data_IF_099194054879
#
_entry.id   IF_099194054879
#
_cell.length_a   1.000
_cell.length_b   1.000
_cell.length_c   1.000
_cell.angle_alpha   90.00
_cell.angle_beta   90.00
_cell.angle_gamma   90.00
#
_symmetry.space_group_name_H-M   'P 1'
#
loop_
_entity.id
_entity.type
_entity.pdbx_description
1 polymer ?
#
# COMPACT_ATOMS: atom_id res chain seq x y z
N UNK A 1 -1.57 -1.69 -14.23
CA UNK A 1 -0.92 0.12 -14.12
C UNK A 1 0.83 -0.07 -13.30
N UNK A 2 0.81 -0.94 -12.82
CA UNK A 2 2.39 -0.74 -11.78
C UNK A 2 3.27 -0.42 -12.89
N UNK A 3 3.32 -0.76 -13.95
CA UNK A 3 4.37 -0.67 -15.11
C UNK A 3 4.55 1.29 -15.10
N UNK A 4 3.60 1.37 -16.30
CA UNK A 4 3.94 3.18 -16.59
C UNK A 4 3.98 4.21 -15.18
N UNK A 5 3.35 3.51 -14.39
CA UNK A 5 3.69 4.39 -12.88
C UNK A 5 5.00 4.36 -12.36
N UNK A 6 5.67 3.37 -12.73
CA UNK A 6 7.27 2.77 -12.14
C UNK A 6 7.92 3.94 -13.01
N UNK A 7 7.59 3.56 -14.34
CA UNK A 7 8.78 4.28 -15.57
C UNK A 7 8.05 5.88 -15.19
N UNK A 8 7.15 6.39 -14.57
CA UNK A 8 6.54 8.15 -14.39
C UNK A 8 7.36 7.96 -13.49
N UNK A 9 7.51 7.40 -12.37
CA UNK A 9 8.39 7.33 -11.21
C UNK A 9 9.82 7.74 -11.34
N UNK A 10 10.81 6.72 -12.02
CA UNK A 10 11.79 7.31 -12.67
C UNK A 10 12.24 8.52 -13.04
N UNK A 11 11.04 9.20 -14.03
CA UNK A 11 11.31 10.41 -14.79
C UNK A 11 11.03 11.58 -13.78
N UNK A 12 9.77 11.51 -12.70
CA UNK A 12 9.05 12.20 -11.93
C UNK A 12 9.88 12.44 -10.59
N UNK A 13 8.96 12.85 -9.59
CA UNK A 13 10.06 12.94 -8.14
C UNK A 13 8.99 11.32 -7.46
N UNK A 14 9.38 10.76 -7.05
CA UNK A 14 9.44 9.75 -6.27
C UNK A 14 8.17 10.15 -5.01
N UNK A 15 8.79 11.08 -4.59
CA UNK A 15 8.25 11.79 -3.42
C UNK A 15 6.76 12.66 -3.48
N UNK A 16 6.66 13.71 -5.00
CA UNK A 16 5.45 13.72 -5.22
C UNK A 16 4.84 12.73 -5.59
N UNK A 17 5.23 11.60 -6.49
CA UNK A 17 3.96 10.95 -6.74
C UNK A 17 3.30 10.26 -5.47
N UNK A 18 3.74 10.03 -4.40
CA UNK A 18 3.71 9.36 -3.29
C UNK A 18 2.59 10.31 -2.48
N UNK A 19 3.01 11.96 -2.61
CA UNK A 19 2.24 12.41 -2.14
C UNK A 19 0.19 12.59 -3.09
N UNK A 20 0.56 12.44 -4.34
CA UNK A 20 -0.86 12.17 -5.39
C UNK A 20 -1.00 11.03 -5.09
N UNK A 21 -0.71 10.02 -4.75
CA UNK A 21 -1.31 8.46 -4.24
C UNK A 21 -2.54 8.81 -2.96
N UNK A 22 -1.62 9.47 -2.00
CA UNK A 22 -2.46 9.84 -0.65
C UNK A 22 -3.89 11.11 -1.16
N UNK A 23 -3.49 11.54 -1.86
CA UNK A 23 -4.57 12.89 -2.15
C UNK A 23 -5.69 12.14 -2.94
N UNK A 24 -5.13 11.60 -3.73
CA UNK A 24 -6.00 10.41 -5.16
C UNK A 24 -6.90 9.93 -4.82
N UNK A 25 -6.07 8.79 -3.77
CA UNK A 25 -7.29 7.70 -2.98
C UNK A 25 -8.09 8.43 -2.60
N UNK A 26 -7.69 8.82 -1.31
CA UNK A 26 -8.25 9.69 -0.51
C UNK A 26 -9.57 10.27 -0.83
N UNK A 27 -9.44 11.68 -2.33
CA UNK A 27 -10.25 12.11 -2.95
C UNK A 27 -11.21 11.10 -3.49
N UNK A 28 -10.66 10.28 -4.11
CA UNK A 28 -11.17 8.98 -4.91
C UNK A 28 -12.33 8.19 -3.84
N UNK A 29 -11.87 7.96 -2.88
CA UNK A 29 -12.69 7.22 -1.73
C UNK A 29 -13.47 8.31 -1.18
N UNK A 30 -13.44 9.27 -1.07
CA UNK A 30 -14.85 10.51 -0.71
C UNK A 30 -15.31 10.88 -1.78
N UNK A 31 -15.49 10.84 -3.05
CA UNK A 31 -16.22 11.09 -4.19
C UNK A 31 -16.69 9.32 -4.15
N UNK A 32 -16.81 8.61 -4.25
CA UNK A 32 -17.41 6.85 -4.10
C UNK A 32 -18.34 7.13 -2.74
N UNK A 33 -17.87 7.45 -1.55
CA UNK A 33 -19.40 7.70 -0.89
C UNK A 33 -20.73 8.70 -1.55
N UNK A 34 -20.22 9.38 -2.71
CA UNK A 34 -21.48 10.00 -3.32
C UNK A 34 -22.34 9.20 -4.21
N UNK A 35 -22.05 7.92 -4.35
CA UNK A 35 -22.26 6.85 -5.52
C UNK A 35 -23.97 6.57 -4.78
N UNK A 36 -25.10 6.58 -5.74
CA UNK A 36 -26.06 6.33 -5.80
C UNK A 36 -26.63 5.16 -6.50
N UNK A 37 -25.71 4.86 -7.30
CA UNK A 37 -25.85 3.17 -8.55
C UNK A 37 -24.88 2.63 -8.07
N UNK A 38 -24.75 0.98 -8.06
CA UNK A 38 -23.36 0.43 -8.47
C UNK A 38 -22.49 0.96 -9.72
N UNK A 39 -22.81 1.48 -10.90
CA UNK A 39 -21.99 2.10 -11.91
C UNK A 39 -21.28 2.90 -11.44
N UNK A 40 -21.71 3.96 -10.32
CA UNK A 40 -20.78 5.24 -9.63
C UNK A 40 -20.10 4.79 -9.10
N UNK A 41 -20.47 3.68 -8.30
CA UNK A 41 -19.29 2.90 -7.09
C UNK A 41 -18.04 1.73 -7.65
N UNK A 42 -18.46 1.32 -9.05
CA UNK A 42 -17.81 0.81 -9.42
C UNK A 42 -16.72 2.12 -10.12
N UNK A 43 -17.55 2.97 -10.96
CA UNK A 43 -16.20 3.73 -11.65
C UNK A 43 -15.59 4.39 -10.01
N UNK A 44 -15.64 5.09 -9.09
CA UNK A 44 -15.00 5.36 -8.07
C UNK A 44 -14.20 4.17 -7.31
N UNK A 45 -14.56 2.96 -6.95
CA UNK A 45 -13.76 2.07 -7.12
C UNK A 45 -12.19 1.83 -8.12
N UNK A 46 -12.78 2.05 -9.56
CA UNK A 46 -11.25 2.43 -10.52
C UNK A 46 -10.67 3.13 -10.18
N UNK A 47 -11.33 4.63 -9.58
CA UNK A 47 -9.90 5.49 -9.62
C UNK A 47 -9.14 5.29 -7.99
N UNK A 48 -9.96 4.95 -7.24
CA UNK A 48 -9.22 4.28 -6.17
C UNK A 48 -7.95 3.05 -6.24
N UNK A 49 -8.71 2.28 -7.65
CA UNK A 49 -7.61 1.26 -7.84
C UNK A 49 -6.38 2.02 -8.51
N UNK A 50 -6.30 3.37 -9.66
CA UNK A 50 -5.62 3.86 -10.47
C UNK A 50 -4.62 4.43 -9.10
N UNK A 51 -5.00 5.18 -8.09
CA UNK A 51 -4.07 5.90 -7.48
C UNK A 51 -3.51 4.99 -6.49
N UNK A 52 -3.97 4.08 -6.18
CA UNK A 52 -3.28 2.49 -5.39
C UNK A 52 -2.72 1.78 -6.19
N UNK A 53 -2.56 1.61 -7.36
CA UNK A 53 -1.31 1.18 -8.35
C UNK A 53 0.14 2.04 -7.80
N UNK A 54 -0.04 3.39 -7.71
CA UNK A 54 1.49 4.18 -7.49
C UNK A 54 2.07 3.44 -6.36
N UNK A 55 1.35 3.19 -4.96
CA UNK A 55 2.20 2.89 -3.88
C UNK A 55 3.30 2.03 -3.99
N UNK A 56 3.29 0.73 -4.23
CA UNK A 56 4.04 -0.96 -4.40
C UNK A 56 5.31 -0.22 -5.64
N UNK A 57 5.07 0.20 -6.73
CA UNK A 57 6.00 0.85 -7.50
C UNK A 57 7.28 2.23 -6.53
N UNK A 58 6.45 2.97 -5.91
CA UNK A 58 7.19 4.13 -6.10
C UNK A 58 7.47 3.94 -3.83
N UNK A 59 6.84 3.39 -3.23
CA UNK A 59 6.87 3.03 -1.67
C UNK A 59 8.28 2.21 -1.33
N UNK A 60 8.24 1.05 -2.35
CA UNK A 60 8.78 -0.16 -2.17
C UNK A 60 10.28 0.49 -2.99
N UNK A 61 10.59 1.24 -3.73
CA UNK A 61 11.75 1.98 -4.38
C UNK A 61 12.20 2.80 -3.07
N UNK A 62 11.59 3.74 -2.75
CA UNK A 62 11.82 4.64 -2.08
C UNK A 62 12.39 3.91 -0.56
N UNK A 63 11.71 2.45 0.11
CA UNK A 63 12.11 1.78 1.54
C UNK A 63 13.89 0.99 0.54
N UNK A 64 13.79 0.56 -0.14
CA UNK A 64 14.75 0.09 -0.66
C UNK A 64 16.22 1.11 -0.87
N UNK A 65 15.86 2.61 -1.15
CA UNK A 65 17.00 3.18 -2.00
C UNK A 65 17.86 3.43 -1.05
N UNK A 66 19.47 3.68 -1.49
CA UNK A 66 20.44 3.72 -0.81
C UNK A 66 20.83 2.66 0.15
N UNK A 67 20.16 1.27 0.23
CA UNK A 67 20.24 0.43 1.69
C UNK A 67 21.19 -0.72 1.04
N UNK A 68 22.39 -1.06 1.51
CA UNK A 68 23.15 -2.24 1.35
C UNK A 68 22.18 -3.42 2.09
N UNK A 69 21.01 -3.70 2.84
CA UNK A 69 20.26 -4.83 3.53
C UNK A 69 18.95 -4.06 3.48
N UNK A 70 18.09 -4.81 2.87
CA UNK A 70 16.89 -4.61 2.18
C UNK A 70 15.44 -5.56 3.00
N UNK A 71 16.24 -6.53 3.85
CA UNK A 71 15.27 -7.34 4.04
C UNK A 71 14.06 -6.96 4.98
N UNK A 72 14.80 -6.25 6.36
CA UNK A 72 13.93 -5.86 7.26
C UNK A 72 13.49 -4.50 7.07
N UNK A 73 13.82 -3.89 6.42
CA UNK A 73 13.22 -2.75 5.84
C UNK A 73 11.91 -2.91 5.20
N UNK A 74 12.02 -4.17 4.28
CA UNK A 74 11.20 -4.80 3.52
C UNK A 74 10.11 -5.03 4.14
N UNK A 75 10.31 -6.16 5.25
CA UNK A 75 9.17 -7.01 6.13
C UNK A 75 8.94 -5.68 7.25
N UNK A 76 9.24 -4.61 8.03
CA UNK A 76 9.15 -3.58 8.44
C UNK A 76 7.64 -3.33 7.58
N UNK A 77 8.22 -2.83 6.55
CA UNK A 77 6.86 -2.44 5.50
C UNK A 77 5.70 -3.27 5.23
N UNK A 78 6.13 -4.54 4.84
CA UNK A 78 5.23 -5.84 5.09
C UNK A 78 3.94 -5.68 6.26
N UNK A 79 4.57 -5.91 7.02
CA UNK A 79 4.00 -6.04 8.57
C UNK A 79 2.93 -4.37 8.47
N UNK A 80 3.26 -3.48 8.35
CA UNK A 80 2.36 -2.22 8.07
C UNK A 80 1.17 -2.23 7.17
N UNK A 81 1.45 -3.16 5.71
CA UNK A 81 0.83 -3.52 4.65
C UNK A 81 -0.19 -4.02 5.62
N UNK A 82 0.33 -5.39 5.84
CA UNK A 82 -0.93 -6.22 6.33
C UNK A 82 -1.59 -5.81 7.52
N UNK A 83 -1.36 -5.04 8.80
CA UNK A 83 -1.81 -4.74 9.45
C UNK A 83 -2.81 -3.50 9.50
N UNK A 84 -2.27 -2.93 8.00
CA UNK A 84 -3.46 -1.82 7.27
C UNK A 84 -4.53 -2.23 6.62
N UNK A 85 -4.48 -3.95 6.29
CA UNK A 85 -5.37 -4.72 5.55
C UNK A 85 -6.37 -5.33 7.00
N UNK A 86 -5.89 -5.44 7.76
CA UNK A 86 -6.51 -5.71 9.24
C UNK A 86 -7.35 -4.97 9.79
N UNK A 87 -6.93 -3.57 10.44
CA UNK A 87 -7.10 -2.73 10.87
C UNK A 87 -8.34 -2.41 9.82
N UNK A 88 -8.50 -1.85 8.33
CA UNK A 88 -9.18 -1.68 7.23
C UNK A 88 -10.53 -2.91 7.57
N UNK A 89 -11.07 -4.09 7.44
CA UNK A 89 -11.21 -4.77 7.85
C UNK A 89 -12.15 -4.91 9.01
N UNK A 90 -12.26 -4.49 9.87
CA UNK A 90 -12.63 -4.05 11.42
C UNK A 90 -13.34 -2.83 11.30
N UNK A 91 -12.45 -1.97 10.78
CA UNK A 91 -12.76 -0.36 10.52
C UNK A 91 -14.00 -0.24 10.00
N UNK A 92 -13.84 -0.80 8.75
CA UNK A 92 -15.28 -0.83 7.57
C UNK A 92 -16.40 -1.45 8.15
N UNK A 93 -16.09 -2.86 9.11
CA UNK A 93 -17.13 -3.41 9.86
C UNK A 93 -17.83 -2.45 10.51
N UNK A 94 -17.02 -1.70 11.19
CA UNK A 94 -17.77 -0.93 12.64
C UNK A 94 -18.26 0.04 11.92
N UNK A 95 -17.60 0.85 10.83
CA UNK A 95 -18.83 2.07 10.35
C UNK A 95 -19.28 1.46 9.52
N UNK A 96 -19.52 0.49 9.11
CA UNK A 96 -20.97 0.14 8.49
C UNK A 96 -21.98 0.01 9.57
N UNK A 97 -21.55 -0.71 10.84
CA UNK A 97 -22.95 -0.73 11.52
C UNK A 97 -23.32 0.44 12.30
N UNK A 98 -22.29 0.90 12.58
CA UNK A 98 -23.03 2.72 12.83
C UNK A 98 -23.70 3.75 12.64
N UNK A 99 -22.42 3.92 11.22
CA UNK A 99 -22.71 4.98 10.44
C UNK A 99 -23.17 4.98 9.02
N UNK A 100 -23.24 3.55 8.57
CA UNK A 100 -23.56 2.94 7.10
C UNK A 100 -22.80 2.95 6.10
N UNK A 101 -22.08 2.43 5.23
CA UNK A 101 -21.39 1.94 4.35
C UNK A 101 -20.96 3.53 3.80
N UNK A 102 -21.53 4.65 3.56
CA UNK A 102 -20.87 5.33 2.87
C UNK A 102 -19.90 5.94 4.16
N UNK A 103 -19.96 6.15 5.26
CA UNK A 103 -19.02 6.52 6.21
C UNK A 103 -17.24 5.79 6.01
N UNK A 104 -17.73 4.06 5.71
CA UNK A 104 -16.23 3.54 5.16
C UNK A 104 -15.48 4.21 4.49
N UNK A 105 -15.97 4.61 3.26
CA UNK A 105 -15.71 5.69 2.20
C UNK A 105 -14.88 6.94 2.69
N UNK A 106 -15.90 7.73 3.65
CA UNK A 106 -15.24 8.97 4.21
C UNK A 106 -14.44 8.96 4.65
N UNK A 107 -14.50 8.55 5.82
CA UNK A 107 -13.60 8.49 6.98
C UNK A 107 -12.09 7.96 6.94
N UNK A 108 -12.02 7.09 6.09
CA UNK A 108 -10.11 6.99 5.47
C UNK A 108 -9.75 7.75 3.94
N UNK A 109 -10.94 8.15 3.60
CA UNK A 109 -10.78 8.81 2.52
C UNK A 109 -9.98 10.89 2.58
N UNK A 110 -11.28 11.27 3.93
CA UNK A 110 -10.43 12.32 4.61
C UNK A 110 -9.05 11.89 5.34
N UNK A 111 -8.69 10.71 6.14
CA UNK A 111 -7.27 10.57 6.52
C UNK A 111 -6.62 10.75 6.08
N UNK A 112 -6.70 9.76 4.72
CA UNK A 112 -5.64 9.40 3.33
C UNK A 112 -5.34 11.35 2.82
N UNK A 113 -6.17 12.11 2.82
CA UNK A 113 -5.83 13.50 2.57
C UNK A 113 -5.27 14.31 3.33
N UNK A 114 -5.39 13.99 4.71
CA UNK A 114 -5.14 14.73 5.62
C UNK A 114 -3.30 14.06 6.15
N UNK A 115 -3.23 12.86 5.74
CA UNK A 115 -2.24 12.34 5.66
C UNK A 115 -1.21 12.61 4.46
N UNK A 116 -1.16 12.84 3.16
CA UNK A 116 -1.30 13.20 1.95
C UNK A 116 -0.99 15.13 2.22
N UNK A 117 -1.51 15.70 2.87
CA UNK A 117 -0.98 17.05 3.22
C UNK A 117 0.49 17.17 4.19
N UNK A 118 -0.03 16.11 5.25
CA UNK A 118 1.65 16.26 5.97
C UNK A 118 2.67 15.75 5.66
N UNK A 119 2.60 14.91 4.61
CA UNK A 119 3.41 13.91 3.77
C UNK A 119 4.27 15.37 3.08
N UNK A 120 3.24 16.53 2.24
CA UNK A 120 3.79 17.50 1.59
C UNK A 120 4.49 18.62 2.58
N UNK A 121 4.01 18.85 3.64
CA UNK A 121 4.58 19.08 4.69
C UNK A 121 6.08 18.47 5.43
N UNK A 122 6.06 17.72 5.55
CA UNK A 122 7.37 16.65 5.90
C UNK A 122 7.92 17.28 4.59
N UNK A 123 7.45 16.85 3.78
CA UNK A 123 8.96 16.68 2.55
C UNK A 123 9.44 18.53 2.00
N UNK A 124 8.14 18.76 2.54
CA UNK A 124 8.60 20.64 1.88
C UNK A 124 10.03 21.10 3.46
N UNK A 125 9.86 20.51 4.54
CA UNK A 125 10.67 20.76 5.41
C UNK A 125 12.13 20.05 5.57
N UNK A 126 11.70 18.63 5.57
CA UNK A 126 13.67 18.07 4.71
C UNK A 126 13.99 18.67 3.63
N UNK A 127 13.46 19.06 2.57
CA UNK A 127 14.28 19.67 1.58
C UNK A 127 14.23 21.19 2.06
N UNK A 128 14.39 21.87 2.51
CA UNK A 128 14.31 23.11 2.96
C UNK A 128 16.00 23.00 4.19
N UNK A 129 15.33 22.00 4.94
CA UNK A 129 16.99 21.78 6.15
C UNK A 129 17.94 20.87 5.29
N UNK A 130 17.84 19.85 4.31
CA UNK A 130 18.98 19.79 3.07
C UNK A 130 19.69 20.81 2.43
N UNK A 131 18.88 21.77 1.72
CA UNK A 131 19.72 23.04 1.15
C UNK A 131 20.33 23.48 2.11
N UNK A 132 19.61 24.05 3.62
CA UNK A 132 20.83 24.48 4.50
C UNK A 132 21.84 23.75 4.85
N UNK A 133 22.02 22.51 5.26
CA UNK A 133 23.02 21.80 4.80
C UNK A 133 24.00 21.39 3.88
N UNK A 134 24.16 21.67 2.71
CA UNK A 134 23.88 21.57 1.31
C UNK A 134 25.09 23.10 1.94
N UNK A 135 24.30 24.34 1.64
CA UNK A 135 25.26 25.45 1.82
C UNK A 135 25.62 25.58 3.16
N UNK A 136 25.60 24.85 4.76
CA UNK A 136 26.81 24.88 5.48
C UNK A 136 27.64 23.77 5.03
N UNK A 137 27.86 23.67 4.00
CA UNK A 137 29.50 22.78 3.67
C UNK A 137 29.54 21.16 3.80
N UNK A 138 28.97 20.48 4.58
CA UNK A 138 28.55 19.43 5.16
C UNK A 138 27.94 18.09 3.81
N UNK A 139 28.98 18.23 2.34
CA UNK A 139 28.38 17.22 1.41
C UNK A 139 28.41 16.01 1.98
N UNK A 140 27.54 15.52 1.81
CA UNK A 140 27.46 13.95 1.83
C UNK A 140 28.12 12.90 0.26
N UNK A 141 28.91 11.96 0.55
CA UNK A 141 29.86 11.05 -0.30
C UNK A 141 28.63 10.59 -1.26
N UNK A 142 28.30 10.81 -2.37
CA UNK A 142 27.89 10.11 -3.53
C UNK A 142 28.57 8.48 -3.28
N UNK A 143 27.90 7.53 -2.87
CA UNK A 143 27.79 6.17 -3.63
C UNK A 143 27.50 5.81 -5.32
N UNK A 144 28.97 5.69 -5.12
CA UNK A 144 29.06 4.95 -6.83
C UNK A 144 28.44 3.65 -6.92
N UNK A 145 27.30 3.61 -7.78
CA UNK A 145 26.77 2.50 -8.05
C UNK A 145 27.69 1.62 -9.18
N UNK A 146 28.09 0.54 -8.48
CA UNK A 146 28.97 -0.58 -9.62
C UNK A 146 28.19 -1.28 -10.69
N UNK A 147 28.69 -1.04 -12.06
CA UNK A 147 27.97 -1.74 -13.01
C UNK A 147 28.33 -3.03 -13.06
N UNK A 148 27.61 -3.94 -12.76
CA UNK A 148 27.53 -5.48 -13.01
C UNK A 148 27.24 -5.94 -14.35
N UNK A 149 27.67 -6.01 -15.09
CA UNK A 149 27.58 -6.95 -16.50
C UNK A 149 26.98 -8.20 -16.56
N UNK A 150 25.54 -8.14 -15.95
CA UNK A 150 24.97 -9.96 -16.12
C UNK A 150 24.58 -10.17 -17.12
N UNK A 151 24.55 -11.40 -17.15
CA UNK A 151 24.21 -11.66 -18.67
C UNK A 151 22.90 -12.07 -18.88
N UNK A 152 22.90 -11.69 -20.31
CA UNK A 152 21.31 -11.16 -20.47
C UNK A 152 20.07 -12.73 -20.26
N UNK A 153 20.27 -13.40 -20.55
CA UNK A 153 19.62 -15.09 -20.18
C UNK A 153 19.19 -15.11 -18.85
N UNK A 154 20.24 -15.01 -17.93
CA UNK A 154 20.45 -14.78 -16.51
C UNK A 154 18.93 -13.69 -15.89
N UNK A 155 18.92 -12.81 -16.37
CA UNK A 155 18.25 -11.59 -15.87
C UNK A 155 16.98 -12.30 -16.51
N UNK A 156 15.94 -12.60 -17.74
CA UNK A 156 15.47 -13.27 -18.09
C UNK A 156 14.56 -14.23 -17.75
N UNK A 157 15.79 -14.87 -17.64
CA UNK A 157 15.30 -16.47 -16.40
C UNK A 157 14.53 -15.67 -15.20
N UNK A 158 15.47 -15.39 -14.33
CA UNK A 158 15.75 -14.47 -13.25
C UNK A 158 13.81 -14.01 -12.99
N UNK A 159 13.45 -12.60 -14.02
CA UNK A 159 12.71 -12.04 -14.31
C UNK A 159 11.41 -13.37 -14.18
N UNK A 160 11.57 -14.20 -15.22
CA UNK A 160 10.43 -14.75 -15.71
C UNK A 160 9.78 -15.53 -14.18
N UNK A 161 10.95 -16.11 -13.47
CA UNK A 161 10.74 -17.18 -12.24
C UNK A 161 9.83 -16.11 -11.21
N UNK A 162 10.36 -15.01 -11.27
CA UNK A 162 9.98 -14.18 -10.13
C UNK A 162 8.73 -13.17 -10.34
N UNK A 163 8.19 -13.27 -11.70
CA UNK A 163 7.17 -12.90 -11.94
C UNK A 163 5.93 -13.91 -11.88
N UNK A 164 6.19 -15.19 -12.25
CA UNK A 164 5.32 -16.16 -11.97
C UNK A 164 4.85 -16.80 -10.80
N UNK A 165 5.97 -16.59 -9.93
CA UNK A 165 5.71 -16.67 -8.65
C UNK A 165 4.80 -15.97 -7.62
N UNK A 166 5.17 -14.57 -7.85
CA UNK A 166 4.56 -13.17 -7.73
C UNK A 166 2.87 -12.95 -8.26
N UNK A 167 2.65 -13.51 -9.75
CA UNK A 167 1.55 -13.67 -9.64
C UNK A 167 0.81 -15.00 -9.74
N UNK A 168 1.44 -16.08 -9.05
CA UNK A 168 0.38 -17.13 -8.37
C UNK A 168 0.53 -16.94 -7.06
N UNK A 169 1.75 -16.37 -6.97
CA UNK A 169 1.66 -15.71 -4.79
C UNK A 169 0.22 -14.58 -4.59
N UNK A 170 0.39 -13.70 -5.64
CA UNK A 170 -0.83 -12.51 -5.74
C UNK A 170 -1.88 -12.96 -5.76
N UNK A 171 -2.33 -13.77 -6.77
CA UNK A 171 -4.01 -14.48 -7.06
C UNK A 171 -4.21 -14.99 -5.75
N UNK A 172 -3.36 -15.82 -5.27
CA UNK A 172 -4.04 -16.60 -4.30
C UNK A 172 -4.41 -15.49 -3.03
N UNK A 173 -3.46 -14.49 -2.43
CA UNK A 173 -3.45 -13.94 -1.52
C UNK A 173 -4.64 -12.82 -1.91
N UNK A 174 -4.91 -12.56 -3.24
CA UNK A 174 -5.92 -11.48 -3.58
C UNK A 174 -7.53 -12.10 -3.42
N UNK A 175 -7.07 -13.26 -3.86
CA UNK A 175 -8.19 -14.44 -3.85
C UNK A 175 -8.88 -14.46 -2.26
N UNK A 176 -7.78 -14.93 -1.55
CA UNK A 176 -7.97 -14.72 -0.23
C UNK A 176 -9.00 -13.68 0.53
N UNK A 177 -8.16 -12.78 0.31
CA UNK A 177 -8.48 -11.42 1.36
C UNK A 177 -9.93 -10.84 0.70
N UNK A 178 -10.23 -10.81 -0.81
CA UNK A 178 -11.59 -10.67 -1.13
C UNK A 178 -12.63 -11.30 -0.65
N UNK A 179 -12.14 -13.08 -0.57
CA UNK A 179 -13.55 -13.84 -0.37
C UNK A 179 -13.18 -13.87 1.56
N UNK A 180 -12.70 -13.54 2.16
CA UNK A 180 -12.50 -14.13 3.17
C UNK A 180 -13.92 -13.19 4.56
N UNK A 181 -14.16 -12.42 3.54
CA UNK A 181 -15.38 -11.41 4.54
C UNK A 181 -16.59 -12.30 4.05
N UNK A 182 -16.95 -12.50 2.92
CA UNK A 182 -18.01 -12.99 2.59
C UNK A 182 -18.20 -14.58 2.76
N UNK A 183 -16.89 -15.37 3.19
CA UNK A 183 -16.81 -16.70 3.61
C UNK A 183 -17.27 -16.46 4.90
N UNK A 184 -16.99 -15.52 5.89
CA UNK A 184 -17.61 -15.51 7.24
C UNK A 184 -18.73 -15.41 7.27
N UNK A 185 -19.08 -14.81 6.66
CA UNK A 185 -20.77 -13.66 6.07
C UNK A 185 -21.75 -15.25 6.28
N UNK A 186 -21.57 -16.13 5.12
CA UNK A 186 -21.75 -17.06 5.00
C UNK A 186 -21.89 -18.75 5.86
N UNK A 187 -20.45 -18.82 6.21
CA UNK A 187 -20.55 -19.28 7.18
C UNK A 187 -20.47 -19.85 8.32
N UNK A 188 -20.20 -18.63 9.15
CA UNK A 188 -20.54 -18.23 10.17
C UNK A 188 -21.80 -17.35 10.97
N UNK A 189 -23.00 -17.50 10.12
CA UNK A 189 -24.13 -16.85 10.16
C UNK A 189 -24.52 -17.07 11.43
N UNK A 190 -24.22 -18.04 12.94
CA UNK A 190 -24.58 -17.80 13.81
C UNK A 190 -23.65 -17.62 15.07
N UNK A 191 -22.41 -16.61 14.25
CA UNK A 191 -21.27 -16.34 15.20
C UNK A 191 -20.74 -14.87 14.24
N UNK A 192 -21.77 -14.86 13.11
CA UNK A 192 -21.04 -13.23 12.84
C UNK A 192 -22.06 -12.69 12.36
N UNK A 193 -23.22 -12.15 12.85
CA UNK A 193 -24.19 -11.58 12.30
C UNK A 193 -23.83 -9.85 12.36
N UNK A 194 -22.94 -9.10 12.18
CA UNK A 194 -23.10 -7.83 11.99
C UNK A 194 -21.52 -7.45 11.22
N UNK A 195 -21.88 -6.49 10.80
CA UNK A 195 -20.59 -6.37 9.91
C UNK A 195 -18.96 -6.13 10.90
N UNK A 196 -19.27 -5.06 12.35
CA UNK A 196 -18.29 -5.20 13.03
C UNK A 196 -17.40 -7.02 13.32
N UNK A 197 -18.61 -7.65 14.00
CA UNK A 197 -17.66 -9.17 13.85
C UNK A 197 -17.28 -9.66 12.45
N UNK A 198 -17.91 -9.47 11.69
CA UNK A 198 -17.04 -10.06 9.70
C UNK A 198 -15.46 -9.47 10.17
N UNK A 199 -15.70 -8.12 10.54
CA UNK A 199 -14.75 -7.69 10.55
C UNK A 199 -13.14 -7.36 11.24
N UNK A 200 -13.79 -7.96 12.75
CA UNK A 200 -13.08 -8.39 13.76
C UNK A 200 -12.15 -9.37 13.38
N UNK A 201 -13.17 -11.28 13.01
CA UNK A 201 -12.22 -12.14 12.37
C UNK A 201 -12.03 -11.94 11.16
N UNK A 202 -11.68 -10.90 10.35
CA UNK A 202 -10.80 -10.66 9.13
C UNK A 202 -9.53 -9.89 9.46
N UNK A 203 -9.61 -9.16 10.62
CA UNK A 203 -8.56 -8.41 11.56
C UNK A 203 -7.63 -9.32 11.97
N UNK A 204 -8.30 -10.66 13.06
CA UNK A 204 -7.44 -11.40 13.52
C UNK A 204 -6.69 -12.48 12.41
N UNK A 205 -7.17 -13.06 11.40
CA UNK A 205 -6.46 -13.83 10.27
C UNK A 205 -5.23 -12.73 9.84
N UNK A 206 -5.27 -11.39 9.42
CA UNK A 206 -4.17 -10.73 8.52
C UNK A 206 -3.61 -9.96 9.51
N UNK A 207 -4.11 -9.72 11.12
CA UNK A 207 -2.94 -9.90 12.22
C UNK A 207 -2.28 -10.64 12.66
N UNK A 208 -2.65 -11.94 12.40
CA UNK A 208 -2.02 -13.38 12.49
C UNK A 208 -0.46 -13.13 11.83
N UNK A 209 -1.52 -13.36 10.25
CA UNK A 209 -0.35 -12.90 8.71
C UNK A 209 0.40 -11.65 9.43
N UNK A 210 0.60 -10.62 9.85
CA UNK A 210 1.52 -9.53 9.58
C UNK A 210 2.36 -9.98 10.86
N UNK A 211 2.51 -10.42 11.84
CA UNK A 211 3.47 -11.20 12.62
C UNK A 211 4.09 -12.37 11.89
N UNK A 212 3.78 -13.33 11.46
CA UNK A 212 4.39 -14.66 10.54
C UNK A 212 5.45 -13.85 9.59
N UNK A 213 4.96 -12.84 8.90
CA UNK A 213 5.77 -12.00 8.28
C UNK A 213 7.37 -11.22 8.80
N UNK A 214 7.03 -11.07 10.27
CA UNK A 214 8.30 -10.78 10.95
C UNK A 214 9.03 -11.32 11.32
N UNK A 215 8.74 -12.50 11.86
CA UNK A 215 9.47 -13.95 11.55
C UNK A 215 10.69 -14.09 10.27
N UNK A 216 9.76 -14.40 9.26
CA UNK A 216 10.69 -14.75 8.12
C UNK A 216 11.47 -13.30 7.69
N UNK A 217 10.68 -11.96 8.40
CA UNK A 217 11.74 -10.74 7.72
C UNK A 217 13.36 -10.96 8.24
N UNK A 218 13.74 -11.61 9.43
CA UNK A 218 14.41 -11.85 10.17
C UNK A 218 15.49 -13.06 10.03
N UNK A 219 15.00 -14.08 9.25
CA UNK A 219 15.01 -15.48 8.56
C UNK A 219 16.00 -14.67 7.32
N UNK A 220 15.70 -13.93 6.55
CA UNK A 220 16.40 -13.38 5.35
C UNK A 220 17.15 -12.36 5.75
#
# INVERSE_FOLDING_TARGET
LAVPVGWLADKWSRESMLAIFFIGIGASSAFTALAETPLQIGVGLLFIGVFAAIYHPVGIAMVVHGREKTGVPLAINGIFGNMGIAVAALMTGLLIDTNGWRAAFVLPGILSIGCGFAYILFIRASRAARAAEIESGAAAKKAVAGTMTIDRKLIIRTFAIIFTTTAIGGFIIRSTTFALPKIFEERLTDLADSATLIGTYSFLVFAFAAFAQLAVGYLV
#
